data_IF_868000294059
#
_entry.id   IF_868000294059
#
_cell.length_a   1.000
_cell.length_b   1.000
_cell.length_c   1.000
_cell.angle_alpha   90.00
_cell.angle_beta   90.00
_cell.angle_gamma   90.00
#
_symmetry.space_group_name_H-M   'P 1'
#
loop_
_entity.id
_entity.type
_entity.pdbx_description
1 polymer ?
#
# COMPACT_ATOMS: atom_id res chain seq x y z
N UNK A 1 -21.16 -20.48 60.37
CA UNK A 1 -20.22 -18.80 60.60
C UNK A 1 -18.69 -19.51 59.58
N UNK A 2 -18.37 -18.71 58.99
CA UNK A 2 -17.26 -17.96 58.29
C UNK A 2 -16.27 -17.74 59.24
N UNK A 3 -14.25 -18.26 59.05
CA UNK A 3 -14.33 -17.47 58.25
C UNK A 3 -13.01 -18.54 57.24
N UNK A 4 -12.86 -18.13 55.71
CA UNK A 4 -11.28 -18.42 55.42
C UNK A 4 -10.25 -18.32 55.45
N UNK A 5 -9.65 -19.08 54.31
CA UNK A 5 -8.15 -19.02 54.62
C UNK A 5 -7.33 -20.09 53.59
N UNK A 6 -7.82 -20.19 51.98
CA UNK A 6 -7.37 -20.99 50.88
C UNK A 6 -6.78 -20.72 49.96
N UNK A 7 -5.70 -20.52 50.06
CA UNK A 7 -4.67 -20.21 49.20
C UNK A 7 -4.63 -21.15 47.90
N UNK A 8 -5.35 -19.72 46.76
CA UNK A 8 -5.32 -20.11 45.46
C UNK A 8 -4.13 -18.82 44.43
N UNK A 9 -3.67 -20.13 44.03
CA UNK A 9 -2.71 -19.72 42.93
C UNK A 9 -3.14 -19.80 41.63
N UNK A 10 -2.38 -19.61 40.53
CA UNK A 10 -3.50 -19.48 39.11
C UNK A 10 -4.81 -18.26 38.80
N UNK A 11 -4.65 -17.59 38.15
CA UNK A 11 -3.16 -17.94 36.77
C UNK A 11 -3.55 -16.11 36.29
N UNK A 12 -2.42 -15.77 35.67
CA UNK A 12 -2.63 -14.31 35.00
C UNK A 12 -3.07 -14.78 33.80
N UNK A 13 -4.29 -13.94 33.63
CA UNK A 13 -5.02 -13.93 32.38
C UNK A 13 -4.70 -12.82 31.03
N UNK A 14 -3.22 -13.69 30.37
CA UNK A 14 -2.75 -13.06 29.51
C UNK A 14 -2.74 -13.40 28.19
N UNK A 15 -3.67 -13.79 27.47
CA UNK A 15 -4.36 -14.38 26.19
C UNK A 15 -4.23 -12.95 25.31
N UNK A 16 -4.19 -12.35 24.67
CA UNK A 16 -3.77 -11.23 23.89
C UNK A 16 -4.54 -12.11 22.37
N UNK A 17 -5.31 -12.02 21.88
CA UNK A 17 -6.23 -12.97 20.57
C UNK A 17 -5.70 -12.62 19.64
N UNK A 18 -4.69 -11.87 19.38
CA UNK A 18 -3.99 -11.24 18.18
C UNK A 18 -2.92 -11.49 17.65
N UNK A 19 -2.25 -12.52 17.97
CA UNK A 19 -0.52 -12.83 17.60
C UNK A 19 -1.07 -14.07 17.35
N UNK A 20 -1.76 -15.42 17.27
CA UNK A 20 -2.13 -16.76 17.18
C UNK A 20 -2.39 -16.82 15.90
N UNK A 21 -2.44 -15.90 15.02
CA UNK A 21 -2.94 -16.24 13.44
C UNK A 21 -1.79 -16.89 12.49
N UNK A 22 -1.26 -18.13 12.41
CA UNK A 22 -0.91 -18.58 11.07
C UNK A 22 0.55 -17.98 11.25
N UNK A 23 1.41 -18.71 12.70
CA UNK A 23 2.48 -18.40 13.03
C UNK A 23 3.09 -16.74 12.54
N UNK A 24 2.97 -16.13 13.69
CA UNK A 24 3.63 -14.76 13.77
C UNK A 24 5.25 -14.85 13.25
N UNK A 25 5.66 -15.90 12.40
CA UNK A 25 6.85 -15.31 11.51
C UNK A 25 6.45 -15.35 10.00
N UNK A 26 5.17 -15.50 9.97
CA UNK A 26 4.98 -15.03 8.39
C UNK A 26 4.86 -13.13 9.02
N UNK A 27 4.55 -12.80 9.71
CA UNK A 27 4.33 -11.58 10.11
C UNK A 27 5.81 -10.67 10.33
N UNK A 28 6.57 -11.10 11.46
CA UNK A 28 7.64 -10.55 11.85
C UNK A 28 8.80 -10.81 10.42
N UNK A 29 8.60 -12.55 9.83
CA UNK A 29 9.80 -12.50 8.82
C UNK A 29 9.73 -11.64 7.44
N UNK A 30 8.13 -11.85 7.16
CA UNK A 30 7.63 -11.51 5.58
C UNK A 30 7.53 -9.78 5.71
N UNK A 31 7.14 -9.32 6.44
CA UNK A 31 6.84 -7.37 6.59
C UNK A 31 7.98 -6.85 7.14
N UNK A 32 8.75 -7.44 8.11
CA UNK A 32 10.05 -7.18 8.47
C UNK A 32 11.07 -6.60 7.29
N UNK A 33 10.81 -7.70 6.51
CA UNK A 33 12.09 -7.90 5.07
C UNK A 33 11.18 -7.38 3.77
N UNK A 34 9.80 -7.39 3.87
CA UNK A 34 9.43 -6.34 2.51
C UNK A 34 9.46 -4.63 2.71
N UNK A 35 9.11 -4.81 4.03
CA UNK A 35 9.16 -2.80 4.10
C UNK A 35 9.55 -2.84 5.74
N UNK A 36 10.41 -2.29 5.72
CA UNK A 36 10.72 -1.39 6.95
C UNK A 36 10.05 -0.61 7.41
N UNK A 37 9.77 0.51 6.93
CA UNK A 37 9.08 1.57 7.36
C UNK A 37 7.55 1.58 7.73
N UNK A 38 6.70 -0.04 6.78
CA UNK A 38 5.72 0.05 6.35
C UNK A 38 5.97 -0.55 7.68
N UNK A 39 6.27 -1.78 7.98
CA UNK A 39 6.31 -2.92 8.86
C UNK A 39 6.09 -1.86 10.52
N UNK A 40 7.21 -0.96 10.86
CA UNK A 40 7.19 -0.05 12.16
C UNK A 40 5.57 0.87 12.08
N UNK A 41 4.84 1.09 11.09
CA UNK A 41 3.85 1.94 10.84
C UNK A 41 2.70 0.95 11.75
N UNK A 42 2.85 -0.52 10.72
CA UNK A 42 1.97 -1.67 11.59
C UNK A 42 2.11 -1.76 12.84
N UNK A 43 3.14 -2.23 13.56
CA UNK A 43 3.76 -2.29 15.26
C UNK A 43 2.85 -1.11 15.47
N UNK A 44 2.68 0.35 15.33
CA UNK A 44 2.40 1.09 15.92
C UNK A 44 0.91 1.13 16.06
N UNK A 45 0.26 0.14 15.00
CA UNK A 45 -1.69 -0.16 15.13
C UNK A 45 -1.90 -0.48 16.56
N UNK A 46 -3.18 -0.03 16.78
CA UNK A 46 -3.91 -0.48 17.78
C UNK A 46 -4.43 -2.21 17.63
N UNK A 47 -4.44 -2.64 18.86
CA UNK A 47 -4.59 -4.18 18.48
C UNK A 47 -5.99 -4.52 17.78
N UNK A 48 -7.12 -4.17 17.93
CA UNK A 48 -8.25 -4.22 17.32
C UNK A 48 -8.28 -4.22 15.28
N UNK A 49 -6.92 -3.42 15.10
CA UNK A 49 -6.92 -3.05 13.69
C UNK A 49 -5.80 -4.13 13.40
N UNK A 50 -5.01 -4.47 13.57
CA UNK A 50 -3.77 -4.78 13.34
C UNK A 50 -3.95 -6.28 11.95
N UNK A 51 -4.57 -6.97 12.60
CA UNK A 51 -4.83 -8.02 12.08
C UNK A 51 -5.54 -8.07 10.69
N UNK A 52 -6.47 -6.84 10.58
CA UNK A 52 -6.83 -6.85 8.82
C UNK A 52 -5.95 -5.90 8.33
N UNK A 53 -5.53 -5.24 8.84
CA UNK A 53 -4.18 -4.19 8.14
C UNK A 53 -3.11 -4.77 7.90
N UNK A 54 -2.41 -5.55 8.92
CA UNK A 54 -1.25 -6.83 8.28
C UNK A 54 -1.79 -7.63 7.16
N UNK A 55 -2.66 -7.71 6.96
CA UNK A 55 -2.98 -9.18 5.69
C UNK A 55 -3.60 -8.35 4.55
N UNK A 56 -4.13 -7.52 4.74
CA UNK A 56 -4.43 -6.23 3.64
C UNK A 56 -2.95 -5.54 2.97
N UNK A 57 -1.96 -5.26 4.20
CA UNK A 57 -0.81 -4.98 3.12
C UNK A 57 0.02 -6.48 2.63
N UNK A 58 -0.15 -7.76 3.53
CA UNK A 58 0.46 -8.42 2.70
C UNK A 58 -0.38 -9.18 1.20
N UNK A 59 -1.19 -9.33 1.40
CA UNK A 59 -1.92 -9.40 0.20
C UNK A 59 -1.51 -8.01 -1.22
N UNK A 60 -1.67 -7.38 -0.84
CA UNK A 60 -1.71 -6.01 -1.40
C UNK A 60 0.11 -6.10 -2.12
N UNK A 61 1.04 -6.60 -1.22
CA UNK A 61 2.11 -6.70 -1.56
C UNK A 61 2.74 -8.03 -2.30
N UNK A 62 1.64 -8.82 -2.24
CA UNK A 62 1.56 -10.10 -3.31
C UNK A 62 1.67 -10.04 -4.17
N UNK A 63 0.33 -8.82 -4.71
CA UNK A 63 0.17 -8.60 -6.43
C UNK A 63 0.98 -7.61 -6.63
N UNK A 64 1.71 -6.69 -6.06
CA UNK A 64 3.05 -6.17 -6.44
C UNK A 64 3.95 -6.97 -6.96
N UNK A 65 4.51 -8.15 -6.04
CA UNK A 65 5.00 -9.18 -6.46
C UNK A 65 5.22 -9.97 -8.12
N UNK A 66 3.67 -9.94 -8.03
CA UNK A 66 3.37 -10.68 -8.95
C UNK A 66 3.15 -9.34 -10.26
N UNK A 67 3.22 -8.22 -9.95
CA UNK A 67 3.20 -7.47 -11.43
C UNK A 67 4.44 -6.79 -11.79
N UNK A 68 5.27 -6.99 -10.74
CA UNK A 68 6.93 -6.38 -11.09
C UNK A 68 7.93 -7.17 -11.26
N UNK A 69 7.34 -8.51 -11.34
CA UNK A 69 8.10 -9.65 -12.55
C UNK A 69 8.18 -8.82 -13.77
N UNK A 70 8.96 -8.11 -13.75
CA UNK A 70 9.50 -7.93 -15.18
C UNK A 70 10.40 -8.45 -16.57
N UNK A 71 10.86 -9.43 -15.87
CA UNK A 71 11.00 -10.74 -16.56
C UNK A 71 9.84 -11.55 -17.28
N UNK A 72 8.91 -11.36 -16.86
CA UNK A 72 7.72 -12.42 -17.06
C UNK A 72 6.57 -11.94 -17.60
N UNK A 73 6.45 -12.00 -18.97
CA UNK A 73 5.60 -11.46 -19.88
C UNK A 73 4.40 -11.37 -19.88
N UNK A 74 4.03 -9.65 -20.35
CA UNK A 74 2.70 -8.69 -18.83
C UNK A 74 1.17 -9.97 -19.33
N UNK A 75 1.13 -10.98 -20.91
CA UNK A 75 0.21 -11.37 -20.64
C UNK A 75 0.11 -12.37 -19.16
N UNK A 76 0.80 -12.78 -19.49
CA UNK A 76 1.45 -14.18 -17.50
C UNK A 76 0.93 -13.22 -16.81
N UNK A 77 1.66 -12.35 -16.33
CA UNK A 77 1.41 -11.04 -15.32
C UNK A 77 -0.14 -11.09 -15.23
N UNK A 78 -0.69 -10.43 -15.35
CA UNK A 78 -1.88 -10.39 -15.96
C UNK A 78 -2.85 -11.72 -15.69
N UNK A 79 -2.41 -12.62 -16.09
CA UNK A 79 -3.13 -14.00 -15.57
C UNK A 79 -3.08 -14.60 -14.45
N UNK A 80 -1.48 -14.24 -13.99
CA UNK A 80 -1.37 -14.49 -12.30
C UNK A 80 -2.35 -13.21 -11.15
N UNK A 81 -2.60 -12.34 -12.09
CA UNK A 81 -3.06 -11.25 -11.55
C UNK A 81 -5.02 -11.40 -10.87
N UNK A 82 -5.17 -11.97 -12.21
CA UNK A 82 -6.72 -12.26 -12.39
C UNK A 82 -6.79 -13.40 -10.97
N UNK A 83 -6.17 -14.80 -11.44
CA UNK A 83 -6.26 -15.58 -10.66
C UNK A 83 -6.06 -14.96 -9.15
N UNK A 84 -4.69 -14.39 -8.53
CA UNK A 84 -4.96 -14.24 -7.47
C UNK A 84 -6.29 -13.28 -7.28
N UNK A 85 -6.79 -12.20 -7.90
CA UNK A 85 -7.86 -11.57 -7.51
C UNK A 85 -9.19 -12.50 -6.87
N UNK A 86 -9.48 -13.46 -8.16
CA UNK A 86 -10.35 -14.34 -7.91
C UNK A 86 -10.25 -15.22 -6.45
N UNK A 87 -9.20 -15.46 -6.39
CA UNK A 87 -8.92 -16.20 -4.68
C UNK A 87 -9.23 -15.73 -3.87
N UNK A 88 -8.52 -14.23 -4.04
CA UNK A 88 -9.17 -12.77 -2.71
C UNK A 88 -10.70 -12.53 -2.52
N UNK A 89 -11.25 -12.50 -4.19
CA UNK A 89 -12.57 -12.07 -3.73
C UNK A 89 -13.25 -13.21 -3.49
N UNK A 90 -13.24 -14.52 -3.99
CA UNK A 90 -14.71 -15.41 -3.83
C UNK A 90 -14.00 -16.63 -2.60
N UNK A 91 -12.57 -16.54 -2.23
CA UNK A 91 -12.21 -17.44 -1.54
C UNK A 91 -11.91 -18.77 -2.49
N UNK A 92 -11.41 -19.64 -1.87
CA UNK A 92 -11.07 -20.80 -2.21
C UNK A 92 -9.27 -21.29 -1.85
N UNK A 93 -9.01 -22.13 -3.16
CA UNK A 93 -7.57 -22.83 -3.39
C UNK A 93 -6.89 -21.61 -3.45
N UNK A 94 -5.77 -21.66 -3.28
CA UNK A 94 -4.49 -20.83 -3.57
C UNK A 94 -4.08 -20.47 -4.98
N UNK A 95 -3.55 -19.77 -5.95
CA UNK A 95 -3.30 -20.21 -6.90
C UNK A 95 -1.85 -21.02 -7.01
N UNK A 96 -1.61 -21.71 -7.76
CA UNK A 96 -0.25 -22.49 -8.18
C UNK A 96 0.68 -21.50 -9.11
N UNK A 97 1.52 -20.29 -8.46
CA UNK A 97 2.10 -20.00 -9.33
C UNK A 97 3.62 -21.13 -10.14
N UNK A 98 3.94 -21.00 -11.37
CA UNK A 98 4.73 -21.38 -11.93
C UNK A 98 6.15 -21.14 -11.54
N UNK A 99 7.01 -22.36 -11.61
CA UNK A 99 8.56 -21.85 -11.57
C UNK A 99 9.42 -21.24 -12.38
N UNK A 100 8.56 -20.72 -13.32
CA UNK A 100 9.44 -19.79 -14.13
C UNK A 100 9.07 -18.67 -13.19
N UNK A 101 7.63 -18.05 -13.01
CA UNK A 101 7.20 -16.90 -11.98
C UNK A 101 8.15 -16.61 -10.64
N UNK A 102 8.36 -18.22 -10.00
CA UNK A 102 8.74 -18.09 -9.01
C UNK A 102 10.53 -17.48 -8.93
N UNK A 103 11.22 -17.97 -10.19
CA UNK A 103 12.69 -17.93 -10.56
C UNK A 103 12.82 -16.46 -10.67
N UNK A 104 11.86 -16.02 -11.24
CA UNK A 104 11.56 -14.47 -11.83
C UNK A 104 11.67 -13.33 -10.58
N UNK A 105 10.88 -14.14 -9.45
CA UNK A 105 11.15 -12.96 -7.57
C UNK A 105 12.74 -13.09 -7.56
N UNK A 106 13.38 -12.20 -7.51
CA UNK A 106 14.89 -12.13 -6.98
C UNK A 106 14.81 -12.23 -5.35
N UNK A 107 14.34 -11.43 -4.98
CA UNK A 107 13.99 -11.87 -3.10
C UNK A 107 13.19 -12.75 -2.75
N UNK A 108 14.16 -13.54 -2.25
CA UNK A 108 13.95 -14.59 -1.19
C UNK A 108 12.41 -14.82 -0.24
N UNK A 109 12.67 -13.42 -0.12
CA UNK A 109 11.19 -13.15 1.12
C UNK A 109 9.75 -12.32 0.07
N UNK A 110 10.01 -12.43 -0.70
CA UNK A 110 8.96 -11.73 -1.68
C UNK A 110 8.57 -13.21 -2.18
N UNK A 111 9.25 -14.23 -2.79
CA UNK A 111 9.42 -15.58 -2.91
C UNK A 111 8.25 -16.25 -1.86
N UNK A 112 8.30 -16.00 -0.89
CA UNK A 112 8.49 -16.58 0.46
C UNK A 112 6.72 -16.32 0.47
N UNK A 113 6.94 -14.79 0.03
CA UNK A 113 5.41 -14.38 0.11
C UNK A 113 4.47 -14.93 -0.43
N UNK A 114 5.08 -14.88 -1.79
CA UNK A 114 3.63 -16.06 -3.13
C UNK A 114 3.56 -17.67 -2.43
N UNK A 115 4.90 -18.21 -2.09
CA UNK A 115 4.58 -19.14 -1.77
C UNK A 115 3.55 -19.22 -0.50
N UNK A 116 3.63 -18.45 0.17
CA UNK A 116 2.68 -18.06 1.35
C UNK A 116 0.77 -17.66 1.16
N UNK A 117 0.83 -17.55 -0.33
CA UNK A 117 -0.90 -16.76 -0.41
C UNK A 117 -1.49 -17.73 0.01
N UNK A 118 -1.39 -19.31 0.08
CA UNK A 118 -2.77 -20.09 0.69
C UNK A 118 -2.95 -20.04 2.19
N UNK A 119 -1.72 -19.42 2.70
CA UNK A 119 -2.09 -19.38 4.45
C UNK A 119 -2.39 -17.79 4.06
N UNK A 120 -2.18 -16.99 3.22
CA UNK A 120 -3.08 -15.81 3.70
C UNK A 120 -4.25 -15.99 3.50
N UNK A 121 -4.81 -16.94 2.28
CA UNK A 121 -6.38 -16.93 2.04
C UNK A 121 -7.24 -17.40 3.20
N UNK A 122 -6.59 -18.21 3.82
CA UNK A 122 -6.75 -19.30 5.46
C UNK A 122 -6.72 -17.89 6.36
N UNK A 123 -5.77 -17.17 6.21
CA UNK A 123 -6.48 -16.37 7.24
C UNK A 123 -7.26 -15.30 6.62
N UNK A 124 -7.47 -14.56 5.62
CA UNK A 124 -9.10 -13.85 4.87
C UNK A 124 -10.19 -14.33 5.44
N UNK A 125 -10.31 -15.73 5.19
CA UNK A 125 -10.91 -16.72 5.89
C UNK A 125 -11.45 -16.48 7.32
N UNK A 126 -10.88 -16.50 7.79
CA UNK A 126 -10.74 -16.19 9.48
C UNK A 126 -10.77 -14.52 10.05
N UNK A 127 -10.88 -13.98 9.12
CA UNK A 127 -11.36 -12.34 9.79
C UNK A 127 -12.64 -12.20 10.25
N UNK A 128 -13.04 -11.10 10.75
CA UNK A 128 -15.01 -11.29 11.28
C UNK A 128 -15.15 -10.67 9.86
N UNK A 129 -16.40 -10.95 9.38
CA UNK A 129 -16.68 -10.67 7.85
C UNK A 129 -16.79 -9.54 7.46
N UNK A 130 -17.04 -8.39 8.09
CA UNK A 130 -17.00 -6.55 7.90
C UNK A 130 -15.30 -6.48 7.56
N UNK A 131 -14.41 -7.09 8.44
CA UNK A 131 -13.17 -6.31 8.10
C UNK A 131 -12.60 -7.34 7.07
N UNK A 132 -13.10 -8.70 7.10
CA UNK A 132 -12.30 -9.32 5.49
C UNK A 132 -13.19 -8.55 4.48
N UNK A 133 -14.23 -7.80 4.35
CA UNK A 133 -15.06 -7.39 3.05
C UNK A 133 -14.12 -5.96 2.97
N UNK A 134 -13.56 -5.10 3.60
CA UNK A 134 -12.67 -4.23 3.49
C UNK A 134 -11.12 -4.45 3.33
N UNK A 135 -10.50 -5.39 3.64
CA UNK A 135 -9.80 -6.28 2.91
C UNK A 135 -9.70 -6.65 1.47
N UNK A 136 -10.61 -7.21 1.14
CA UNK A 136 -11.16 -7.55 -0.22
C UNK A 136 -11.37 -6.95 -0.98
N UNK A 137 -12.35 -5.35 -0.62
CA UNK A 137 -12.29 -4.38 -1.33
C UNK A 137 -10.99 -3.30 -1.46
N UNK A 138 -10.23 -3.05 -0.62
CA UNK A 138 -8.90 -2.76 -0.79
C UNK A 138 -7.88 -3.21 -1.99
N UNK A 139 -7.82 -4.63 -1.51
CA UNK A 139 -7.24 -5.31 -2.57
C UNK A 139 -7.59 -5.71 -3.82
N UNK A 140 -8.30 -5.40 -4.45
CA UNK A 140 -9.40 -5.61 -5.49
C UNK A 140 -8.74 -4.08 -6.31
N UNK A 141 -9.12 -3.20 -5.78
CA UNK A 141 -8.92 -1.65 -6.15
C UNK A 141 -7.48 -1.71 -6.56
N UNK A 142 -6.62 -2.02 -5.49
CA UNK A 142 -4.95 -2.58 -6.08
C UNK A 142 -5.12 -3.03 -7.72
N UNK A 143 -5.10 -4.53 -7.22
CA UNK A 143 -4.86 -5.03 -8.04
C UNK A 143 -5.49 -4.45 -9.62
N UNK A 144 -6.75 -4.27 -9.97
CA UNK A 144 -7.03 -3.48 -10.84
C UNK A 144 -6.71 -1.71 -11.16
N UNK A 145 -5.31 -1.37 -10.27
CA UNK A 145 -4.46 -0.04 -10.48
C UNK A 145 -3.51 -1.00 -11.34
N UNK A 146 -2.75 -2.16 -10.48
CA UNK A 146 -1.64 -2.40 -11.01
C UNK A 146 -2.01 -3.47 -13.02
N UNK A 147 -3.48 -4.10 -12.76
CA UNK A 147 -3.59 -4.47 -14.28
C UNK A 147 -3.43 -3.59 -15.22
N UNK A 148 -4.35 -1.70 -15.05
CA UNK A 148 -4.40 -1.26 -15.88
C UNK A 148 -2.64 -0.42 -16.17
N UNK A 149 -2.41 -0.58 -15.05
CA UNK A 149 -0.85 0.33 -15.79
C UNK A 149 0.27 -0.54 -16.58
N UNK A 150 -0.09 -2.46 -15.85
CA UNK A 150 0.25 -3.68 -17.03
C UNK A 150 -0.04 -3.37 -18.24
N UNK A 151 -1.35 -2.98 -18.87
CA UNK A 151 -1.55 -2.66 -20.23
C UNK A 151 -1.21 -1.36 -20.67
N UNK A 152 -1.36 -0.39 -20.09
CA UNK A 152 -0.68 0.97 -20.27
C UNK A 152 0.59 0.61 -20.80
N UNK A 153 1.14 0.38 -20.03
CA UNK A 153 3.17 -0.15 -20.32
C UNK A 153 3.18 -1.24 -21.07
N UNK A 154 2.44 -2.06 -21.77
CA UNK A 154 2.43 -3.09 -22.05
C UNK A 154 3.70 -2.78 -23.15
N UNK A 155 3.73 -1.94 -24.18
CA UNK A 155 4.68 -1.51 -25.12
C UNK A 155 5.40 -0.70 -24.58
N UNK A 156 5.48 -0.23 -23.39
CA UNK A 156 7.12 1.53 -22.89
C UNK A 156 7.98 0.40 -23.18
N UNK A 157 9.43 0.78 -23.46
CA UNK A 157 10.25 0.44 -23.02
C UNK A 157 11.61 1.60 -23.71
N UNK A 158 13.06 0.88 -23.40
CA UNK A 158 13.96 2.01 -24.27
C UNK A 158 13.43 2.40 -25.51
N UNK A 159 13.38 3.59 -25.71
CA UNK A 159 12.94 4.51 -27.22
C UNK A 159 11.75 4.88 -27.15
N UNK A 160 10.37 3.96 -26.11
CA UNK A 160 9.55 4.22 -26.56
C UNK A 160 8.65 4.78 -25.28
N UNK A 161 8.45 5.70 -25.06
CA UNK A 161 7.97 6.25 -23.32
C UNK A 161 6.19 6.43 -24.30
N UNK A 162 5.66 6.16 -22.87
CA UNK A 162 4.40 6.06 -22.79
C UNK A 162 3.81 6.97 -22.19
N UNK A 163 3.04 7.80 -21.80
CA UNK A 163 2.39 8.76 -20.73
C UNK A 163 0.89 8.46 -20.47
N UNK A 164 1.00 8.74 -19.31
CA UNK A 164 -0.08 8.99 -19.30
C UNK A 164 -1.07 10.57 -19.98
N UNK A 165 -2.71 10.14 -20.49
CA UNK A 165 -3.13 11.12 -21.29
C UNK A 165 -3.21 12.28 -20.82
N UNK A 166 -3.81 12.29 -19.14
CA UNK A 166 -4.37 13.33 -18.34
C UNK A 166 -3.96 13.92 -17.00
N UNK A 167 -4.78 14.67 -16.71
CA UNK A 167 -4.83 14.81 -14.50
C UNK A 167 -5.60 13.13 -14.17
N UNK A 168 -6.85 13.56 -14.75
CA UNK A 168 -7.87 12.02 -14.43
C UNK A 168 -7.24 10.91 -14.33
N UNK A 169 -5.98 10.31 -15.23
CA UNK A 169 -5.74 9.39 -15.35
C UNK A 169 -4.67 8.79 -13.99
N UNK A 170 -4.21 10.57 -13.95
CA UNK A 170 -2.87 10.13 -12.67
C UNK A 170 -3.79 10.28 -11.75
N UNK A 171 -5.04 10.93 -11.23
CA UNK A 171 -5.71 11.01 -10.14
C UNK A 171 -6.31 9.28 -9.91
N UNK A 172 -6.99 8.58 -11.38
CA UNK A 172 -7.35 7.34 -10.97
C UNK A 172 -6.62 6.83 -10.42
N UNK A 173 -5.06 6.89 -11.03
CA UNK A 173 -4.06 5.70 -10.75
C UNK A 173 -3.59 5.64 -9.47
N UNK A 174 -3.23 7.02 -8.90
CA UNK A 174 -3.06 7.28 -7.87
C UNK A 174 -4.36 6.70 -6.47
N UNK A 175 -5.42 7.09 -6.68
CA UNK A 175 -6.58 6.32 -6.14
C UNK A 175 -6.59 4.96 -5.92
N UNK A 176 -6.56 4.28 -7.69
CA UNK A 176 -6.09 2.94 -7.42
C UNK A 176 -5.38 1.96 -6.43
N UNK A 177 -3.76 2.70 -6.50
CA UNK A 177 -2.95 1.83 -5.67
C UNK A 177 -2.26 2.37 -4.30
N UNK A 178 -3.12 3.75 -3.85
CA UNK A 178 -2.67 4.04 -2.93
C UNK A 178 -4.00 5.06 -2.34
N UNK A 179 -5.20 5.50 -2.86
CA UNK A 179 -5.88 6.54 -2.06
C UNK A 179 -6.68 5.88 -2.09
N UNK A 180 -6.70 4.22 -2.01
CA UNK A 180 -8.20 3.22 -1.71
C UNK A 180 -7.23 2.67 -0.46
N UNK A 181 -6.14 2.70 -0.07
CA UNK A 181 -5.25 2.35 1.08
C UNK A 181 -5.93 3.25 2.24
N UNK A 182 -5.75 4.23 2.26
CA UNK A 182 -6.03 5.38 3.17
C UNK A 182 -7.64 5.70 3.03
N UNK A 183 -8.38 5.34 2.60
CA UNK A 183 -10.23 4.90 2.56
C UNK A 183 -10.05 3.15 3.60
N UNK A 184 -9.29 2.61 2.83
CA UNK A 184 -9.56 1.36 4.01
C UNK A 184 -8.43 1.35 5.42
N UNK A 185 -7.80 2.10 5.60
CA UNK A 185 -7.36 2.62 7.20
C UNK A 185 -8.62 3.22 7.73
N UNK A 186 -9.08 3.92 7.18
CA UNK A 186 -9.87 5.07 7.86
C UNK A 186 -11.18 4.08 7.95
N UNK A 187 -12.16 3.83 6.87
CA UNK A 187 -12.96 2.41 7.25
C UNK A 187 -12.65 1.29 8.29
N UNK A 188 -11.00 0.63 8.41
CA UNK A 188 -11.32 -0.31 9.56
C UNK A 188 -11.03 0.52 10.52
N UNK A 189 -10.70 1.97 10.80
CA UNK A 189 -10.29 2.45 12.15
C UNK A 189 -11.70 2.67 13.22
N UNK A 190 -12.57 2.98 12.19
CA UNK A 190 -13.87 3.21 12.30
C UNK A 190 -14.54 1.92 12.72
N UNK A 191 -14.31 0.57 11.99
CA UNK A 191 -15.05 -0.35 11.99
C UNK A 191 -14.86 -1.11 13.75
N UNK A 192 -13.56 -0.72 13.80
CA UNK A 192 -13.04 -1.30 15.08
C UNK A 192 -13.02 -1.00 16.24
N UNK A 193 -12.51 0.56 16.29
CA UNK A 193 -12.43 1.55 17.30
C UNK A 193 -13.79 2.31 17.91
N UNK A 194 -15.11 2.30 16.34
CA UNK A 194 -15.67 3.38 16.81
C UNK A 194 -15.27 4.68 16.94
N UNK A 195 -16.18 5.79 17.93
CA UNK A 195 -15.86 6.89 18.09
C UNK A 195 -13.74 7.16 18.88
N UNK A 196 -14.06 5.80 19.29
CA UNK A 196 -12.13 6.02 19.84
C UNK A 196 -10.92 6.38 18.58
N UNK A 197 -11.45 5.70 17.35
CA UNK A 197 -10.35 6.05 16.00
C UNK A 197 -10.33 7.58 16.19
N UNK A 198 -10.96 8.54 16.10
CA UNK A 198 -10.90 9.50 15.69
C UNK A 198 -12.47 10.62 16.62
N UNK A 199 -12.03 11.93 16.47
CA UNK A 199 -13.14 13.43 16.45
C UNK A 199 -13.86 13.97 15.78
N UNK A 200 -12.49 13.74 14.49
CA UNK A 200 -13.32 14.21 13.34
C UNK A 200 -14.91 13.45 12.67
N UNK A 201 -15.61 13.78 12.17
CA UNK A 201 -16.46 13.62 11.18
C UNK A 201 -15.90 12.30 9.75
N UNK A 202 -16.82 11.29 9.68
CA UNK A 202 -16.51 10.00 9.18
C UNK A 202 -15.80 10.24 7.51
N UNK A 203 -17.07 11.19 7.12
CA UNK A 203 -16.91 11.35 5.81
C UNK A 203 -15.51 12.52 5.38
N UNK A 204 -15.58 13.39 6.32
CA UNK A 204 -14.33 14.48 6.34
C UNK A 204 -13.12 13.76 6.44
N UNK A 205 -13.12 12.28 7.47
CA UNK A 205 -12.12 11.77 7.41
C UNK A 205 -11.20 10.88 6.70
N UNK A 206 -12.49 10.91 5.80
CA UNK A 206 -12.30 9.29 5.34
C UNK A 206 -11.80 10.25 3.85
N UNK A 207 -12.25 11.72 3.26
CA UNK A 207 -11.73 12.04 2.20
C UNK A 207 -10.18 12.81 2.71
N UNK A 208 -9.66 13.16 3.50
CA UNK A 208 -8.65 13.37 4.13
C UNK A 208 -7.36 12.16 3.84
N UNK A 209 -8.00 10.76 4.71
CA UNK A 209 -7.53 9.84 4.40
C UNK A 209 -7.21 9.30 2.46
N UNK A 210 -8.00 9.79 2.19
CA UNK A 210 -7.90 9.48 0.43
C UNK A 210 -6.98 10.21 -0.69
N UNK A 211 -7.12 11.64 0.14
CA UNK A 211 -5.79 12.70 -0.22
C UNK A 211 -4.49 11.67 -0.06
N UNK A 212 -4.65 11.60 1.29
CA UNK A 212 -2.70 11.09 2.12
C UNK A 212 -2.58 10.68 1.68
N UNK A 213 -3.30 9.01 0.97
CA UNK A 213 -2.87 8.15 0.04
C UNK A 213 -2.29 8.72 -1.28
N UNK A 214 -3.12 9.06 -1.86
CA UNK A 214 -2.72 9.97 -3.15
C UNK A 214 -0.85 10.45 -3.20
N UNK A 215 -1.09 11.58 -2.62
CA UNK A 215 -0.31 12.43 -2.22
C UNK A 215 0.90 11.52 -1.73
N UNK A 216 0.77 10.16 -1.11
CA UNK A 216 2.48 9.74 -1.02
C UNK A 216 2.80 8.81 -2.28
N UNK A 217 1.34 8.26 -2.76
CA UNK A 217 1.66 7.69 -4.41
C UNK A 217 2.39 8.71 -5.14
N UNK A 218 1.96 10.05 -5.21
CA UNK A 218 2.61 11.08 -6.11
C UNK A 218 4.08 11.47 -5.73
N UNK A 219 4.50 11.30 -4.18
CA UNK A 219 5.89 11.35 -4.07
C UNK A 219 7.00 10.39 -4.70
N UNK A 220 6.28 9.04 -5.03
CA UNK A 220 7.13 7.88 -5.49
C UNK A 220 7.35 8.67 -6.90
N UNK A 221 6.25 8.92 -7.33
CA UNK A 221 6.28 9.30 -9.26
C UNK A 221 6.98 10.23 -9.21
N UNK A 222 6.63 11.72 -8.31
CA UNK A 222 8.16 13.10 -8.84
C UNK A 222 9.44 12.20 -8.35
N UNK A 223 9.59 11.86 -7.21
CA UNK A 223 11.09 11.50 -7.04
C UNK A 223 11.48 10.16 -8.06
N UNK A 224 10.63 9.47 -8.73
CA UNK A 224 11.05 8.17 -9.65
C UNK A 224 11.14 8.35 -11.31
N UNK A 225 10.65 9.90 -10.94
CA UNK A 225 10.11 10.33 -12.75
C UNK A 225 11.33 10.26 -13.70
N UNK A 226 12.86 10.29 -13.38
CA UNK A 226 13.87 10.01 -13.75
C UNK A 226 13.81 8.62 -14.73
N UNK A 227 14.17 7.63 -13.36
CA UNK A 227 13.87 5.86 -13.08
C UNK A 227 12.56 5.48 -14.31
N UNK A 228 11.72 5.96 -14.17
CA UNK A 228 10.78 5.65 -14.97
C UNK A 228 10.29 5.75 -16.61
N UNK A 229 10.94 7.35 -16.50
CA UNK A 229 11.35 7.48 -18.35
C UNK A 229 11.95 6.24 -19.06
N UNK A 230 13.44 6.16 -18.25
CA UNK A 230 14.12 4.92 -18.63
C UNK A 230 13.84 4.16 -18.79
N UNK A 231 12.79 3.06 -18.56
CA UNK A 231 12.02 1.92 -18.36
C UNK A 231 10.58 2.66 -19.88
N UNK A 232 10.66 3.69 -19.91
CA UNK A 232 9.86 3.89 -21.38
C UNK A 232 8.67 4.01 -20.49
N UNK A 233 8.43 4.76 -19.40
CA UNK A 233 7.19 5.08 -18.43
C UNK A 233 6.99 6.30 -18.27
N UNK A 234 5.84 7.46 -18.67
CA UNK A 234 5.63 8.25 -17.57
C UNK A 234 4.36 8.65 -16.95
N UNK A 235 4.23 8.72 -15.93
CA UNK A 235 3.06 8.75 -15.16
C UNK A 235 2.42 10.80 -15.27
N UNK A 236 3.36 11.23 -15.65
CA UNK A 236 3.27 12.57 -15.80
C UNK A 236 2.35 13.31 -16.98
N UNK A 237 1.33 13.73 -16.87
CA UNK A 237 0.43 13.55 -17.81
C UNK A 237 1.12 15.00 -18.96
N UNK A 238 1.69 14.67 -20.16
CA UNK A 238 2.28 15.35 -21.06
C UNK A 238 2.20 14.69 -22.28
N UNK A 239 2.05 15.89 -23.39
CA UNK A 239 1.51 15.52 -24.75
C UNK A 239 2.88 15.18 -25.48
N UNK A 240 4.47 15.73 -24.89
CA UNK A 240 5.66 15.09 -25.59
C UNK A 240 6.44 15.09 -24.25
N UNK A 241 6.80 13.94 -24.10
CA UNK A 241 7.78 12.96 -23.29
C UNK A 241 9.18 13.69 -23.19
N UNK A 242 9.52 13.83 -24.53
CA UNK A 242 10.47 14.85 -25.05
C UNK A 242 10.72 16.22 -24.96
N UNK A 243 9.52 16.78 -24.64
CA UNK A 243 9.65 18.48 -23.98
C UNK A 243 9.79 18.27 -22.87
N UNK A 244 11.25 18.47 -22.40
CA UNK A 244 11.52 18.79 -20.56
C UNK A 244 10.95 20.02 -20.35
N UNK A 245 10.52 21.10 -20.98
CA UNK A 245 9.57 22.10 -20.27
C UNK A 245 8.27 22.06 -19.68
N UNK A 246 7.92 21.16 -20.86
CA UNK A 246 6.35 20.72 -20.67
C UNK A 246 6.61 19.32 -19.14
N UNK A 247 7.52 18.97 -19.19
CA UNK A 247 7.47 17.60 -18.23
C UNK A 247 8.23 18.60 -17.01
N UNK A 248 8.64 19.45 -16.96
CA UNK A 248 9.05 20.42 -15.70
C UNK A 248 7.61 21.11 -15.26
N UNK A 249 7.23 21.58 -15.72
CA UNK A 249 5.99 22.40 -15.38
C UNK A 249 4.94 21.41 -15.08
N UNK A 250 5.02 20.09 -15.54
CA UNK A 250 3.72 18.96 -14.67
C UNK A 250 4.38 18.64 -13.29
N UNK A 251 5.71 18.52 -13.74
CA UNK A 251 6.05 17.74 -12.29
C UNK A 251 6.03 19.07 -11.41
N UNK A 252 6.47 19.68 -11.49
CA UNK A 252 6.46 21.34 -10.50
C UNK A 252 4.77 21.47 -10.09
N UNK A 253 4.09 21.40 -11.09
CA UNK A 253 2.24 21.44 -10.75
C UNK A 253 1.67 20.37 -9.29
N UNK A 254 2.31 18.98 -9.98
CA UNK A 254 1.82 17.75 -9.20
C UNK A 254 2.64 18.52 -7.92
N UNK A 255 4.10 18.40 -7.92
CA UNK A 255 4.84 18.56 -6.56
C UNK A 255 4.35 19.62 -5.08
N UNK A 256 3.46 20.72 -6.37
CA UNK A 256 2.43 21.27 -4.88
C UNK A 256 1.03 20.59 -4.85
N UNK A 257 0.87 19.76 -5.64
CA UNK A 257 -0.75 18.86 -5.21
C UNK A 257 0.04 17.74 -4.06
N UNK A 258 1.15 17.01 -4.75
CA UNK A 258 1.70 16.43 -3.36
C UNK A 258 1.81 16.89 -1.88
N UNK A 259 2.28 18.01 -2.33
CA UNK A 259 2.19 18.84 -0.52
C UNK A 259 0.74 19.08 0.21
N UNK A 260 0.30 19.37 -0.78
CA UNK A 260 -1.41 19.22 -0.35
C UNK A 260 -1.99 18.34 0.16
N UNK A 261 -1.84 17.23 -0.71
CA UNK A 261 -2.43 16.31 -0.12
C UNK A 261 -1.81 15.08 1.01
N UNK A 262 -0.36 15.34 0.78
CA UNK A 262 0.51 14.72 2.33
C UNK A 262 0.39 15.89 3.25
N UNK A 263 0.32 17.04 3.65
CA UNK A 263 -0.67 17.68 4.50
C UNK A 263 -1.57 17.49 4.95
N UNK A 264 -2.80 17.29 4.01
CA UNK A 264 -3.96 16.42 4.76
C UNK A 264 -3.32 15.05 5.55
N UNK A 265 -2.20 14.35 5.51
CA UNK A 265 -2.04 13.20 6.45
C UNK A 265 -1.80 13.73 7.50
N UNK A 266 -0.96 15.38 7.97
CA UNK A 266 -0.98 16.02 9.26
C UNK A 266 -2.06 16.06 9.94
N UNK A 267 -2.92 16.79 9.15
CA UNK A 267 -4.65 16.87 9.86
C UNK A 267 -5.17 16.16 9.98
N UNK A 268 -5.46 14.72 9.31
CA UNK A 268 -5.72 13.62 9.32
C UNK A 268 -5.65 13.00 10.90
N UNK A 269 -3.93 12.81 11.56
CA UNK A 269 -3.43 12.49 12.70
C UNK A 269 -3.66 12.88 13.39
N UNK A 270 -3.78 14.37 13.13
CA UNK A 270 -4.23 15.03 14.39
C UNK A 270 -5.52 15.02 15.51
N UNK A 271 -6.57 14.84 13.99
CA UNK A 271 -7.80 13.95 14.29
C UNK A 271 -8.02 12.95 15.11
N UNK A 272 -6.75 12.21 14.93
CA UNK A 272 -6.80 10.39 15.72
C UNK A 272 -6.92 10.77 17.34
N UNK A 273 -7.46 9.64 18.30
CA UNK A 273 -7.50 10.14 19.51
C UNK A 273 -6.22 9.50 20.32
N UNK A 274 -6.21 7.96 19.56
CA UNK A 274 -4.85 7.25 19.88
C UNK A 274 -3.66 8.12 19.73
N UNK A 275 -2.60 8.20 20.74
CA UNK A 275 -1.20 8.78 20.29
C UNK A 275 -0.37 7.81 18.99
N UNK A 276 -0.67 6.34 19.51
CA UNK A 276 -0.43 4.96 18.53
C UNK A 276 -0.98 5.06 16.87
N UNK A 277 -1.79 5.82 16.77
CA UNK A 277 -2.71 5.53 15.79
C UNK A 277 -2.08 7.28 15.15
N UNK A 278 -2.00 8.49 15.29
CA UNK A 278 -1.22 9.41 15.36
C UNK A 278 0.35 9.24 15.20
N UNK A 279 1.21 8.63 15.85
CA UNK A 279 1.80 8.31 15.32
C UNK A 279 2.31 7.07 13.75
N UNK A 280 1.76 6.35 13.59
CA UNK A 280 1.46 5.57 12.78
C UNK A 280 1.64 6.33 11.36
N UNK A 281 0.44 7.56 11.20
CA UNK A 281 -0.33 8.02 10.11
C UNK A 281 0.57 9.30 10.21
N UNK A 282 1.79 9.85 10.96
CA UNK A 282 2.72 10.80 11.09
C UNK A 282 3.98 10.89 10.04
N UNK A 283 4.46 9.14 10.42
CA UNK A 283 5.53 8.85 10.21
C UNK A 283 5.29 8.99 8.39
N UNK A 284 5.01 8.30 7.76
CA UNK A 284 5.10 8.48 5.82
C UNK A 284 4.82 9.78 5.75
N UNK A 285 3.97 10.71 6.10
CA UNK A 285 3.73 11.90 6.10
C UNK A 285 5.33 12.55 6.47
N UNK A 286 5.48 12.68 6.73
CA UNK A 286 7.35 13.06 7.62
C UNK A 286 8.12 12.44 6.89
N UNK A 287 8.83 11.40 6.22
CA UNK A 287 9.83 10.91 5.11
C UNK A 287 8.96 11.67 3.75
N UNK A 288 7.62 11.60 3.80
CA UNK A 288 6.88 12.50 2.49
C UNK A 288 7.28 13.77 2.44
N UNK A 289 7.29 14.76 3.58
CA UNK A 289 7.99 15.73 3.21
C UNK A 289 9.20 16.22 3.41
N UNK A 290 10.23 15.46 3.70
CA UNK A 290 11.39 15.47 3.25
C UNK A 290 12.03 15.05 2.07
N UNK A 291 11.12 14.14 1.40
CA UNK A 291 11.99 13.82 0.15
C UNK A 291 11.26 14.88 -1.04
N UNK A 292 9.87 15.36 -0.22
CA UNK A 292 9.30 16.60 -1.09
C UNK A 292 10.36 17.97 -1.12
N UNK A 293 10.91 18.54 0.30
CA UNK A 293 11.91 19.33 0.53
C UNK A 293 13.26 19.20 -0.44
N UNK A 294 14.11 18.17 -0.51
CA UNK A 294 14.56 17.48 -1.43
C UNK A 294 14.53 17.64 -2.61
N UNK A 295 13.48 17.16 -3.54
CA UNK A 295 12.57 17.50 -4.51
C UNK A 295 12.73 19.09 -5.50
N UNK A 296 12.27 19.83 -4.37
CA UNK A 296 12.64 21.32 -4.41
C UNK A 296 13.54 21.78 -4.89
N UNK A 297 14.55 21.62 -4.51
CA UNK A 297 16.63 21.94 -4.34
C UNK A 297 17.17 21.46 -5.19
N UNK A 298 16.58 20.16 -5.72
CA UNK A 298 17.17 19.61 -6.92
C UNK A 298 17.12 20.35 -8.35
N UNK A 299 18.24 20.79 -8.75
CA UNK A 299 17.98 21.73 -9.92
C UNK A 299 17.87 20.14 -10.93
N UNK A 300 16.67 20.68 -11.73
CA UNK A 300 16.74 19.47 -12.79
C UNK A 300 17.39 19.04 -13.88
N UNK A 301 18.65 19.44 -13.81
CA UNK A 301 19.91 19.30 -14.24
C UNK A 301 20.39 17.77 -13.58
N UNK A 302 20.25 17.79 -12.18
CA UNK A 302 20.97 16.32 -11.89
C UNK A 302 19.17 15.37 -12.32
N UNK A 303 18.25 15.67 -12.42
CA UNK A 303 17.16 14.69 -12.78
C UNK A 303 17.74 14.28 -14.48
N UNK A 304 17.99 15.17 -15.14
CA UNK A 304 18.65 15.26 -16.56
C UNK A 304 19.69 14.29 -17.08
N UNK A 305 20.96 14.25 -16.15
CA UNK A 305 22.22 13.45 -15.71
C UNK A 305 21.39 12.21 -15.32
N UNK A 306 20.32 11.71 -15.00
CA UNK A 306 19.62 10.17 -14.71
C UNK A 306 18.42 10.29 -15.88
N UNK A 307 18.18 11.01 -17.13
CA UNK A 307 17.72 10.64 -18.15
C UNK A 307 18.51 10.52 -19.06
#
# INVERSE_FOLDING_TARGET
MDVSGAAGGLTRSGEDPCLDTVNGDLEKGVLKGVSRSFYLTLRLLPAPMRGAASLGYLLARTSDTLADTGTVPVAERLQALDAFARAVAEGGDAPVWTAELLAAVPDARERLLLESTGRLLVWLGKLPAAEAHLVREVVAIIISGQALDLERFATAGEGNVVALADDGELDDYTWRVAGCVGAFWTKLGFLTMGDRFSGEDRDILLGKGISYGKGLQLVNILRDVAEDLREGRCYLPVADTANVQELKACHRRWLKTARQWTGEGESYAATLRSRRLRAASLLPAWIARETLDRLDHMAWASLQDRI
#
